data_IF_925340374469
#
_entry.id   IF_925340374469
#
_cell.length_a   1.000
_cell.length_b   1.000
_cell.length_c   1.000
_cell.angle_alpha   90.00
_cell.angle_beta   90.00
_cell.angle_gamma   90.00
#
_symmetry.space_group_name_H-M   'P 1'
#
loop_
_entity.id
_entity.type
_entity.pdbx_description
1 polymer ?
#
# COMPACT_ATOMS: atom_id res chain seq x y z
N UNK A 1 23.73 -10.28 -0.38
CA UNK A 1 23.80 -9.93 -2.04
C UNK A 1 22.55 -8.39 -2.11
N UNK A 2 22.06 -7.87 -3.29
CA UNK A 2 21.68 -6.77 -3.25
C UNK A 2 20.27 -7.65 -3.76
N UNK A 3 19.48 -7.17 -3.02
CA UNK A 3 18.04 -7.62 -3.25
C UNK A 3 16.99 -6.16 -3.84
N UNK A 4 16.27 -6.26 -4.79
CA UNK A 4 15.47 -5.71 -5.31
C UNK A 4 14.01 -6.29 -4.80
N UNK A 5 13.02 -5.35 -4.18
CA UNK A 5 12.15 -5.62 -3.75
C UNK A 5 11.19 -5.65 -4.41
N UNK A 6 9.99 -5.99 -4.83
CA UNK A 6 8.77 -6.10 -5.69
C UNK A 6 7.86 -5.84 -4.49
N UNK A 7 6.52 -5.01 -5.00
CA UNK A 7 5.42 -4.62 -4.48
C UNK A 7 4.25 -5.61 -3.22
N UNK A 8 4.70 -6.67 -4.26
CA UNK A 8 4.23 -8.25 -3.44
C UNK A 8 4.79 -8.15 -1.85
N UNK A 9 5.96 -8.15 -2.02
CA UNK A 9 7.43 -8.51 -0.85
C UNK A 9 6.90 -7.27 0.05
N UNK A 10 7.07 -6.00 -0.76
CA UNK A 10 6.63 -5.15 0.24
C UNK A 10 5.31 -4.91 1.42
N UNK A 11 4.00 -5.29 0.69
CA UNK A 11 2.76 -5.37 1.06
C UNK A 11 3.44 -6.89 2.25
N UNK A 12 3.37 -7.69 1.75
CA UNK A 12 3.35 -8.88 2.76
C UNK A 12 4.47 -8.74 3.84
N UNK A 13 5.61 -7.92 3.53
CA UNK A 13 6.37 -7.52 5.03
C UNK A 13 5.39 -6.91 6.61
N UNK A 14 4.26 -5.98 5.76
CA UNK A 14 3.54 -5.10 6.85
C UNK A 14 2.23 -5.93 7.19
N UNK A 15 1.53 -6.68 6.15
CA UNK A 15 0.39 -7.30 6.57
C UNK A 15 0.07 -8.72 6.32
N UNK A 16 1.20 -9.24 5.70
CA UNK A 16 1.21 -10.92 5.48
C UNK A 16 0.60 -11.37 6.72
N UNK A 17 0.78 -12.79 6.18
CA UNK A 17 0.41 -13.78 7.56
C UNK A 17 1.48 -14.00 8.29
N UNK A 18 1.61 -14.13 9.76
CA UNK A 18 3.10 -14.17 10.04
C UNK A 18 4.10 -15.12 9.84
N UNK A 19 3.74 -16.49 9.15
CA UNK A 19 4.64 -17.25 9.02
C UNK A 19 5.04 -16.53 7.58
N UNK A 20 4.41 -15.93 6.85
CA UNK A 20 4.79 -15.40 5.70
C UNK A 20 5.71 -14.18 5.94
N UNK A 21 5.35 -13.17 6.66
CA UNK A 21 6.33 -12.08 7.23
C UNK A 21 7.95 -12.43 8.04
N UNK A 22 7.83 -13.92 8.64
CA UNK A 22 9.27 -14.14 9.19
C UNK A 22 10.00 -15.30 7.96
N UNK A 23 9.11 -15.72 6.93
CA UNK A 23 9.53 -16.32 5.44
C UNK A 23 10.58 -15.50 4.84
N UNK A 24 9.80 -13.68 4.80
CA UNK A 24 10.29 -12.96 3.96
C UNK A 24 11.47 -12.33 4.49
N UNK A 25 11.37 -12.40 6.21
CA UNK A 25 12.33 -11.91 6.69
C UNK A 25 13.71 -12.59 7.07
N UNK A 26 13.60 -13.48 6.93
CA UNK A 26 14.68 -14.81 6.72
C UNK A 26 15.43 -14.82 5.44
N UNK A 27 15.03 -14.41 4.12
CA UNK A 27 15.46 -14.31 3.26
C UNK A 27 15.93 -12.70 2.81
N UNK A 28 15.61 -11.59 3.79
CA UNK A 28 15.95 -10.40 3.77
C UNK A 28 17.13 -10.73 4.68
N UNK A 29 16.92 -10.89 5.99
CA UNK A 29 18.27 -10.83 7.02
C UNK A 29 19.48 -10.57 6.06
N UNK A 30 20.79 -9.86 6.29
CA UNK A 30 21.93 -9.49 6.27
C UNK A 30 22.13 -8.97 4.42
N UNK A 31 21.16 -8.84 3.84
CA UNK A 31 21.02 -8.62 2.55
C UNK A 31 20.85 -7.10 2.29
N UNK A 32 21.63 -6.34 1.38
CA UNK A 32 20.87 -4.91 1.02
C UNK A 32 20.16 -4.97 0.38
N UNK A 33 18.39 -3.97 1.02
CA UNK A 33 17.43 -4.08 0.27
C UNK A 33 17.53 -2.84 -0.33
N UNK A 34 16.73 -3.11 -1.31
CA UNK A 34 16.66 -1.74 -2.57
C UNK A 34 15.10 -2.01 -2.77
N UNK A 35 14.62 -0.81 -3.13
CA UNK A 35 13.26 -1.11 -4.07
C UNK A 35 13.37 0.23 -5.40
N UNK A 36 11.82 0.59 -5.58
CA UNK A 36 11.83 1.21 -7.09
C UNK A 36 10.60 2.83 -6.35
N UNK A 37 10.91 3.48 -7.05
CA UNK A 37 9.37 4.80 -6.44
C UNK A 37 8.21 4.08 -7.41
N UNK A 38 8.35 3.24 -8.62
CA UNK A 38 7.22 2.48 -8.91
C UNK A 38 6.78 1.68 -7.84
N UNK A 39 7.36 0.78 -7.82
CA UNK A 39 7.10 -0.17 -6.17
C UNK A 39 6.10 0.73 -5.17
N UNK A 40 6.70 1.71 -4.51
CA UNK A 40 6.37 2.74 -3.69
C UNK A 40 5.04 3.56 -4.09
N UNK A 41 5.00 4.00 -5.40
CA UNK A 41 3.80 4.50 -6.29
C UNK A 41 2.50 3.40 -6.14
N UNK A 42 2.77 2.16 -6.30
CA UNK A 42 1.85 0.66 -5.83
C UNK A 42 1.87 0.83 -4.72
N UNK A 43 2.70 0.94 -3.54
CA UNK A 43 2.72 1.03 -2.58
C UNK A 43 1.63 1.85 -1.69
N UNK A 44 1.44 2.89 -2.21
CA UNK A 44 0.34 3.90 -2.05
C UNK A 44 -0.65 3.55 -2.24
N UNK A 45 -0.99 3.40 -4.06
CA UNK A 45 -2.79 3.56 -4.23
C UNK A 45 -3.02 2.48 -3.58
N UNK A 46 -1.99 1.07 -2.99
CA UNK A 46 -2.88 -0.26 -3.08
C UNK A 46 -2.83 0.01 -1.22
N UNK A 47 -2.40 0.01 -0.73
CA UNK A 47 -1.93 0.03 0.85
C UNK A 47 -2.52 1.24 1.84
N UNK A 48 -1.57 2.20 1.44
CA UNK A 48 -2.11 3.31 2.33
C UNK A 48 -3.69 4.11 1.69
N UNK A 49 -3.83 3.70 0.38
CA UNK A 49 -5.44 3.80 0.15
C UNK A 49 -6.13 3.13 0.38
N UNK A 50 -5.59 1.81 0.93
CA UNK A 50 -6.89 0.78 1.12
C UNK A 50 -7.12 1.22 3.45
N UNK A 51 -6.18 1.36 3.30
CA UNK A 51 -5.90 1.77 5.08
C UNK A 51 -6.57 3.12 5.19
N UNK A 52 -6.74 3.96 4.93
CA UNK A 52 -7.35 5.40 4.47
C UNK A 52 -8.89 5.30 4.46
N UNK A 53 -9.30 4.22 3.49
CA UNK A 53 -10.74 3.78 2.92
C UNK A 53 -11.44 3.30 4.45
N UNK A 54 -10.56 2.19 4.89
CA UNK A 54 -10.77 1.12 5.96
C UNK A 54 -11.46 2.12 7.32
N UNK A 55 -10.24 3.26 7.84
CA UNK A 55 -10.33 4.23 8.38
C UNK A 55 -12.12 5.37 8.49
N UNK A 56 -12.15 5.51 6.86
CA UNK A 56 -13.09 6.08 6.78
C UNK A 56 -14.25 5.69 6.68
N UNK A 57 -14.32 4.05 6.71
CA UNK A 57 -15.31 3.12 7.03
C UNK A 57 -15.50 3.41 8.71
N UNK A 58 -14.69 3.22 8.92
CA UNK A 58 -14.54 3.26 10.82
C UNK A 58 -15.63 4.29 11.71
N UNK A 59 -15.01 5.80 10.55
CA UNK A 59 -15.83 6.95 11.15
C UNK A 59 -16.81 7.15 10.79
N UNK A 60 -17.71 5.97 9.65
CA UNK A 60 -18.88 6.22 9.57
C UNK A 60 -19.76 5.72 11.01
N UNK A 61 -19.36 5.09 11.65
CA UNK A 61 -20.20 4.27 12.79
C UNK A 61 -19.49 4.44 14.26
N UNK A 62 -18.09 4.80 13.75
CA UNK A 62 -16.93 4.07 15.15
C UNK A 62 -17.35 2.64 15.88
N UNK A 63 -17.72 1.93 15.07
CA UNK A 63 -17.95 0.60 15.40
C UNK A 63 -16.92 -0.40 14.70
N UNK A 64 -16.33 -1.34 15.04
CA UNK A 64 -15.84 -2.12 14.26
C UNK A 64 -16.24 -3.49 13.75
N UNK A 65 -17.83 -4.16 14.62
CA UNK A 65 -18.95 -5.12 13.92
C UNK A 65 -19.70 -4.46 12.85
N UNK A 66 -19.36 -3.14 12.44
CA UNK A 66 -20.01 -2.30 11.37
C UNK A 66 -19.30 -2.15 10.30
N UNK A 67 -18.11 -1.41 11.06
CA UNK A 67 -16.72 -1.93 10.12
C UNK A 67 -16.43 -2.95 9.16
N UNK A 68 -16.45 -3.86 9.69
CA UNK A 68 -16.76 -5.51 9.41
C UNK A 68 -17.60 -5.76 7.94
N UNK A 69 -19.27 -5.38 8.17
CA UNK A 69 -19.93 -5.22 7.69
C UNK A 69 -19.97 -3.97 6.31
N UNK A 70 -19.68 -3.06 6.86
CA UNK A 70 -19.14 -2.03 5.58
C UNK A 70 -18.29 -2.48 4.55
N UNK A 71 -17.13 -3.21 4.66
CA UNK A 71 -16.05 -3.93 3.89
C UNK A 71 -16.71 -5.01 3.13
N UNK A 72 -17.64 -5.38 3.66
CA UNK A 72 -18.58 -6.86 2.92
C UNK A 72 -19.14 -5.50 1.72
N UNK A 73 -20.14 -4.94 1.91
CA UNK A 73 -20.61 -4.25 0.99
C UNK A 73 -20.32 -3.09 0.18
N UNK A 74 -19.38 -2.36 0.57
CA UNK A 74 -18.43 -1.63 -0.05
C UNK A 74 -17.76 -1.52 -0.84
N UNK A 75 -16.50 -2.48 -0.35
CA UNK A 75 -15.42 -2.57 -0.62
C UNK A 75 -15.28 -4.13 -1.81
N UNK A 76 -15.01 -3.86 -3.35
CA UNK A 76 -14.50 -5.18 -4.15
C UNK A 76 -13.69 -5.68 -4.64
N UNK A 77 -13.62 -6.79 -5.44
CA UNK A 77 -12.30 -7.11 -6.00
C UNK A 77 -11.70 -7.41 -4.89
N UNK A 78 -10.41 -7.58 -5.71
CA UNK A 78 -8.81 -7.72 -5.37
C UNK A 78 -8.71 -6.96 -3.39
N UNK A 79 -9.60 -5.48 -3.79
CA UNK A 79 -9.20 -4.23 -2.92
C UNK A 79 -9.71 -4.74 -1.25
N UNK A 80 -10.77 -5.89 -1.53
CA UNK A 80 -11.65 -6.51 0.08
C UNK A 80 -11.10 -7.29 0.53
N UNK A 81 -10.22 -8.42 0.13
CA UNK A 81 -9.17 -9.10 0.79
C UNK A 81 -8.17 -8.15 1.62
N UNK A 82 -7.58 -7.47 0.78
CA UNK A 82 -6.56 -6.66 0.97
C UNK A 82 -7.35 -5.65 2.57
N UNK A 83 -8.06 -4.72 2.21
CA UNK A 83 -8.75 -4.13 3.38
C UNK A 83 -9.06 -5.05 4.58
N UNK A 84 -9.91 -6.11 4.68
CA UNK A 84 -9.93 -7.40 4.93
C UNK A 84 -8.45 -7.72 6.27
N UNK A 85 -7.81 -7.67 5.62
CA UNK A 85 -6.17 -8.13 6.46
C UNK A 85 -5.71 -7.09 7.15
N UNK A 86 -5.82 -6.02 6.78
CA UNK A 86 -5.73 -4.28 7.56
C UNK A 86 -6.54 -4.65 8.44
N UNK A 87 -8.18 -4.63 8.27
CA UNK A 87 -8.99 -4.67 9.49
C UNK A 87 -8.51 -5.63 10.62
N UNK A 88 -8.44 -6.84 10.35
CA UNK A 88 -7.98 -8.13 10.94
C UNK A 88 -6.56 -7.34 11.88
N UNK A 89 -5.12 -6.86 11.49
CA UNK A 89 -4.20 -6.23 11.68
C UNK A 89 -4.70 -5.34 13.08
N UNK A 90 -5.45 -3.85 12.76
CA UNK A 90 -5.70 -3.43 13.87
C UNK A 90 -6.11 -3.49 14.57
N UNK A 91 -7.35 -4.74 14.69
CA UNK A 91 -7.99 -5.12 15.71
C UNK A 91 -6.89 -6.19 16.35
N UNK A 92 -6.32 -6.90 15.78
CA UNK A 92 -5.15 -7.43 16.58
C UNK A 92 -3.99 -6.17 17.43
N UNK A 93 -3.48 -5.57 17.10
CA UNK A 93 -3.00 -4.05 17.32
C UNK A 93 -3.83 -3.80 18.58
N UNK A 94 -5.08 -3.86 18.56
CA UNK A 94 -5.62 -3.04 19.75
C UNK A 94 -5.90 -4.17 20.83
N UNK A 95 -5.64 -5.43 20.38
CA UNK A 95 -6.14 -6.23 21.48
C UNK A 95 -7.64 -6.60 21.81
N UNK A 96 -7.94 -5.96 20.42
CA UNK A 96 -9.62 -6.16 20.44
C UNK A 96 -10.53 -5.35 21.43
N UNK A 97 -9.60 -4.34 22.22
CA UNK A 97 -10.58 -2.90 22.71
C UNK A 97 -10.96 -2.19 21.71
N UNK A 98 -12.22 -1.90 21.83
CA UNK A 98 -12.90 -0.72 21.04
C UNK A 98 -12.27 0.58 21.25
N UNK A 99 -11.84 0.99 22.44
CA UNK A 99 -11.66 2.24 22.65
C UNK A 99 -10.49 2.63 22.13
N UNK A 100 -9.69 2.26 21.93
CA UNK A 100 -8.61 2.40 21.30
C UNK A 100 -8.13 2.42 19.95
N UNK A 101 -9.10 2.09 19.30
CA UNK A 101 -9.03 1.87 17.89
C UNK A 101 -8.70 2.82 17.05
N UNK A 102 -9.68 4.00 17.55
CA UNK A 102 -9.30 4.82 16.57
C UNK A 102 -7.73 5.89 16.85
N UNK A 103 -7.35 6.25 17.66
CA UNK A 103 -6.32 6.17 18.44
C UNK A 103 -5.37 5.39 17.09
N UNK A 104 -5.16 4.19 17.42
CA UNK A 104 -4.47 2.77 17.03
C UNK A 104 -4.62 3.22 15.04
N UNK A 105 -5.67 3.57 14.72
CA UNK A 105 -5.83 4.12 13.04
C UNK A 105 -4.70 4.98 12.55
N UNK A 106 -5.00 6.22 14.00
CA UNK A 106 -4.21 7.05 13.23
C UNK A 106 -2.36 7.50 13.42
N UNK A 107 -2.13 6.53 14.66
CA UNK A 107 -0.83 5.89 15.12
C UNK A 107 -0.40 5.56 13.59
N UNK A 108 -1.18 4.16 13.16
CA UNK A 108 -0.96 3.44 12.07
C UNK A 108 -1.01 4.01 10.47
N UNK A 109 -1.79 4.78 10.40
CA UNK A 109 -1.40 5.04 9.06
C UNK A 109 -0.56 6.61 8.91
N UNK A 110 0.53 6.81 10.21
CA UNK A 110 1.72 7.53 10.13
C UNK A 110 2.49 6.71 9.99
N UNK A 111 2.56 5.44 10.88
CA UNK A 111 3.67 4.41 10.98
C UNK A 111 3.82 3.80 9.34
N UNK A 112 2.72 3.76 8.75
CA UNK A 112 2.41 2.76 7.44
C UNK A 112 3.93 3.20 6.17
N UNK A 113 3.80 4.37 6.32
CA UNK A 113 4.43 5.33 5.59
C UNK A 113 5.81 4.85 5.77
N UNK A 114 6.50 4.33 6.93
CA UNK A 114 7.87 4.29 7.55
C UNK A 114 8.08 2.95 7.04
N UNK A 115 7.33 2.08 7.76
CA UNK A 115 7.31 0.55 7.83
C UNK A 115 7.96 0.34 6.13
N UNK A 116 7.77 0.85 4.77
CA UNK A 116 7.94 0.66 3.70
C UNK A 116 9.76 1.01 3.54
N UNK A 117 9.88 1.88 4.11
CA UNK A 117 11.36 2.16 3.92
C UNK A 117 12.34 1.71 4.93
N UNK A 118 11.66 0.86 5.76
CA UNK A 118 12.40 -0.26 6.75
C UNK A 118 13.35 -0.84 6.42
N UNK A 119 14.34 -0.47 6.46
CA UNK A 119 15.47 -1.41 6.27
C UNK A 119 15.66 -1.55 4.96
N UNK A 120 15.36 -1.02 4.18
CA UNK A 120 15.96 -0.24 2.80
C UNK A 120 16.94 0.25 2.70
N UNK A 121 18.55 0.34 1.79
CA UNK A 121 19.51 0.89 1.77
C UNK A 121 18.67 2.15 0.55
N UNK A 122 18.52 1.84 -0.32
CA UNK A 122 17.76 3.29 -1.09
C UNK A 122 16.52 2.69 -2.20
N UNK A 123 15.59 3.69 -2.14
CA UNK A 123 14.79 3.79 -3.37
C UNK A 123 14.63 4.23 -4.73
N UNK A 124 14.86 3.29 -5.62
CA UNK A 124 15.54 3.41 -7.31
C UNK A 124 14.50 4.47 -7.64
N UNK A 125 15.05 5.70 -8.29
CA UNK A 125 13.76 6.75 -8.58
C UNK A 125 14.21 6.70 -10.45
N UNK A 126 14.63 5.68 -10.91
CA UNK A 126 15.04 5.29 -12.66
C UNK A 126 13.85 5.58 -13.09
N UNK A 127 12.64 5.36 -12.86
CA UNK A 127 11.30 5.78 -13.48
C UNK A 127 10.23 6.89 -13.23
N UNK A 128 11.00 8.28 -12.30
CA UNK A 128 10.26 9.38 -11.91
C UNK A 128 8.75 9.01 -11.48
N UNK A 129 8.32 7.66 -10.91
CA UNK A 129 6.57 7.96 -10.58
C UNK A 129 6.12 8.44 -9.79
N UNK A 130 5.02 9.36 -10.42
CA UNK A 130 4.40 10.29 -9.88
C UNK A 130 3.70 9.79 -8.57
N UNK A 131 3.28 8.72 -8.50
CA UNK A 131 2.29 8.31 -7.74
C UNK A 131 3.25 7.93 -6.34
N UNK A 132 4.08 7.71 -6.59
CA UNK A 132 5.26 7.79 -5.49
C UNK A 132 5.72 8.99 -4.63
N UNK A 133 4.89 10.24 -4.87
CA UNK A 133 4.65 11.56 -4.45
C UNK A 133 3.70 12.10 -3.43
N UNK A 134 2.88 11.07 -3.44
CA UNK A 134 1.61 11.19 -3.09
C UNK A 134 2.06 11.62 -1.67
N UNK A 135 1.28 12.27 -0.91
CA UNK A 135 0.99 11.83 0.62
C UNK A 135 -0.24 12.13 1.46
N UNK A 136 0.08 12.20 2.52
CA UNK A 136 -1.47 11.88 3.47
C UNK A 136 -1.76 13.49 4.16
N UNK A 137 -2.45 13.98 3.28
CA UNK A 137 -3.33 15.31 3.96
C UNK A 137 -4.20 14.94 4.66
N UNK A 138 -4.62 16.04 5.31
CA UNK A 138 -5.75 15.70 6.25
C UNK A 138 -7.03 16.90 6.16
N UNK A 139 -8.42 16.38 5.72
CA UNK A 139 -9.23 17.47 5.19
C UNK A 139 -10.20 17.15 6.73
N UNK A 140 -10.35 17.79 7.48
CA UNK A 140 -11.30 18.17 8.47
C UNK A 140 -10.85 16.89 9.54
N UNK A 141 -10.01 17.12 9.76
CA UNK A 141 -9.19 15.59 10.41
C UNK A 141 -8.99 14.28 9.75
N UNK A 142 -9.71 13.84 8.84
CA UNK A 142 -10.01 12.73 7.97
C UNK A 142 -8.66 12.87 7.00
N UNK A 143 -7.84 11.62 7.21
CA UNK A 143 -6.53 11.40 6.25
C UNK A 143 -7.37 11.27 5.15
N UNK A 144 -6.76 12.10 3.89
CA UNK A 144 -6.78 12.00 2.71
C UNK A 144 -5.49 11.56 1.99
N UNK A 145 -5.52 10.66 0.84
CA UNK A 145 -4.20 10.62 -0.05
C UNK A 145 -4.62 11.20 -1.28
N UNK A 146 -3.67 12.43 -1.56
CA UNK A 146 -3.68 13.33 -2.54
C UNK A 146 -4.17 13.30 -3.83
N UNK A 147 -5.06 13.20 -4.50
CA UNK A 147 -5.30 12.89 -5.98
C UNK A 147 -3.84 12.26 -6.67
N UNK A 148 -3.64 11.83 -7.33
CA UNK A 148 -2.51 12.12 -8.91
C UNK A 148 -3.31 11.01 -9.75
N UNK A 149 -3.13 11.67 -10.59
CA UNK A 149 -3.87 11.53 -12.33
C UNK A 149 -3.06 10.95 -12.95
N UNK A 150 -2.32 9.42 -13.07
CA UNK A 150 -1.79 8.89 -13.84
C UNK A 150 -2.33 7.78 -14.25
N UNK A 151 -3.05 8.35 -15.37
CA UNK A 151 -3.48 6.95 -17.01
C UNK A 151 -2.51 7.00 -17.62
N UNK A 152 -2.30 5.91 -18.06
CA UNK A 152 -1.77 4.87 -18.90
C UNK A 152 -1.44 5.80 -20.74
N UNK A 153 -2.49 6.89 -20.43
CA UNK A 153 -2.17 7.85 -21.69
C UNK A 153 -1.79 9.13 -21.52
N UNK A 154 -1.44 9.45 -20.41
CA UNK A 154 -1.03 10.82 -20.14
C UNK A 154 0.78 10.75 -19.67
N UNK A 155 1.82 10.79 -20.49
CA UNK A 155 3.03 10.87 -20.54
C UNK A 155 3.74 11.61 -19.26
N UNK A 156 2.98 11.02 -17.90
CA UNK A 156 3.29 11.98 -16.24
C UNK A 156 4.66 11.40 -15.86
N UNK A 157 4.69 10.04 -16.23
CA UNK A 157 5.89 9.54 -15.88
C UNK A 157 6.79 8.35 -17.00
N UNK A 158 8.17 8.02 -16.60
CA UNK A 158 8.79 6.96 -17.41
C UNK A 158 8.15 5.96 -17.17
N UNK A 159 7.39 5.32 -16.33
CA UNK A 159 6.65 4.31 -16.22
C UNK A 159 5.46 3.89 -18.30
N UNK A 160 5.06 5.64 -17.73
CA UNK A 160 3.86 5.32 -19.24
C UNK A 160 4.98 4.76 -20.68
N UNK A 161 5.86 5.55 -20.60
CA UNK A 161 6.75 5.18 -21.74
C UNK A 161 6.93 3.70 -22.06
N UNK A 162 7.37 2.95 -20.42
CA UNK A 162 7.81 1.54 -20.43
C UNK A 162 6.69 0.65 -21.25
N UNK A 163 5.48 0.98 -20.27
CA UNK A 163 4.28 0.34 -21.06
C UNK A 163 4.03 0.39 -22.42
N UNK A 164 3.96 1.96 -22.92
CA UNK A 164 3.92 2.19 -24.57
C UNK A 164 4.50 1.14 -25.83
N UNK A 165 5.80 1.36 -24.88
CA UNK A 165 6.86 0.32 -25.78
C UNK A 165 6.89 -0.79 -25.26
N UNK A 166 6.54 -1.34 -24.61
CA UNK A 166 6.22 -3.21 -24.51
C UNK A 166 4.94 -3.28 -24.86
N UNK A 167 4.25 -2.47 -25.23
CA UNK A 167 2.64 -2.86 -25.95
C UNK A 167 3.07 -2.60 -27.30
N UNK A 168 3.87 -2.02 -27.66
CA UNK A 168 4.45 -1.81 -29.20
C UNK A 168 5.20 -2.79 -29.69
N UNK A 169 5.60 -3.14 -28.92
CA UNK A 169 6.82 -4.84 -29.36
C UNK A 169 5.95 -6.02 -29.14
N UNK A 170 4.65 -6.26 -28.31
CA UNK A 170 3.82 -6.91 -28.36
C UNK A 170 2.82 -6.73 -29.59
N UNK A 171 2.57 -5.53 -29.56
CA UNK A 171 1.53 -5.57 -31.05
C UNK A 171 2.37 -5.71 -33.01
N UNK A 172 3.60 -5.84 -32.07
CA UNK A 172 4.71 -6.14 -33.16
C UNK A 172 5.25 -7.65 -33.69
N UNK A 173 4.85 -8.30 -32.15
CA UNK A 173 5.22 -9.55 -32.38
C UNK A 173 3.94 -10.52 -33.21
N UNK A 174 2.60 -9.81 -33.19
CA UNK A 174 1.75 -10.32 -33.35
C UNK A 174 1.29 -10.27 -34.94
N UNK A 175 2.35 -9.54 -35.66
CA UNK A 175 2.27 -9.37 -37.40
C UNK A 175 3.40 -10.34 -37.99
#
# INVERSE_FOLDING_TARGET
>A
MDLLLDTTIQIDRIIGSKERKEAIQKVLKGNKLYCSTFVLGEYYSNIVNDLLTLYGLFLMNKDMGETGKLITERVFGRRQGRVSKLYANILSMCNFDVSEVEDTFQLYIDLIQDEFFLNLEEVLDKTKCVRAKRKIEYEDDVPVLSDVTCRKCEEVCDVCLLWREAKSEIEQMWV
#
